data_IF_203595443630
#
_entry.id   IF_203595443630
#
_cell.length_a   1.000
_cell.length_b   1.000
_cell.length_c   1.000
_cell.angle_alpha   90.00
_cell.angle_beta   90.00
_cell.angle_gamma   90.00
#
_symmetry.space_group_name_H-M   'P 1'
#
loop_
_entity.id
_entity.type
_entity.pdbx_description
1 polymer ?
#
# COMPACT_ATOMS: atom_id res chain seq x y z
N UNK A 1 -2.16 4.18 19.06
CA UNK A 1 -1.62 5.11 18.42
C UNK A 1 -2.21 5.55 17.32
N UNK A 2 -2.95 6.17 17.07
CA UNK A 2 -2.91 7.20 15.43
C UNK A 2 -2.45 8.27 15.61
N UNK A 3 -2.48 8.72 14.66
CA UNK A 3 -1.28 10.25 14.63
C UNK A 3 -1.27 10.32 12.82
N UNK A 4 -1.18 11.88 12.34
CA UNK A 4 -1.36 12.34 11.05
C UNK A 4 0.02 12.99 10.97
N UNK A 5 0.75 12.82 9.64
CA UNK A 5 1.83 13.56 9.52
C UNK A 5 1.66 14.39 8.02
N UNK A 6 1.93 15.23 8.00
CA UNK A 6 2.19 16.26 6.90
C UNK A 6 3.10 15.73 5.87
N UNK A 7 3.55 14.78 4.53
CA UNK A 7 4.23 14.40 4.20
C UNK A 7 4.61 14.97 2.88
N UNK A 8 3.01 15.32 2.26
CA UNK A 8 3.36 15.93 0.74
C UNK A 8 2.63 17.35 0.40
N UNK A 9 3.43 18.08 -0.21
CA UNK A 9 2.89 19.24 -1.02
C UNK A 9 1.85 18.99 -1.68
N UNK A 10 0.63 19.87 -2.07
CA UNK A 10 -0.08 19.52 -3.33
C UNK A 10 1.03 19.34 -4.63
N UNK A 11 1.94 20.00 -4.80
CA UNK A 11 3.04 19.84 -6.52
C UNK A 11 3.65 18.22 -6.09
N UNK A 12 3.88 18.05 -5.11
CA UNK A 12 3.99 16.90 -5.15
C UNK A 12 3.26 15.57 -4.97
N UNK A 13 2.02 15.79 -4.66
CA UNK A 13 1.09 15.19 -5.22
C UNK A 13 0.75 14.89 -6.06
N UNK A 14 0.91 15.85 -6.84
CA UNK A 14 0.20 15.77 -8.76
C UNK A 14 1.46 15.15 -9.39
N UNK A 15 3.00 15.68 -8.88
CA UNK A 15 4.03 14.51 -9.63
C UNK A 15 4.01 13.17 -9.04
N UNK A 16 3.57 12.67 -8.01
CA UNK A 16 3.38 11.37 -7.85
C UNK A 16 1.97 10.51 -8.84
N UNK A 17 1.37 11.37 -8.90
CA UNK A 17 0.09 10.79 -9.44
C UNK A 17 0.61 10.84 -10.67
N UNK A 18 1.33 11.82 -11.65
CA UNK A 18 1.76 12.11 -13.00
C UNK A 18 2.92 10.99 -13.52
N UNK A 19 3.73 10.18 -12.34
CA UNK A 19 4.63 9.44 -12.19
C UNK A 19 4.41 8.10 -12.26
N UNK A 20 2.99 7.77 -11.34
CA UNK A 20 2.35 6.32 -11.54
C UNK A 20 1.74 6.56 -12.62
N UNK A 21 0.75 7.20 -12.85
CA UNK A 21 0.43 7.09 -14.51
C UNK A 21 1.10 7.07 -15.29
N UNK A 22 2.34 7.57 -15.65
CA UNK A 22 3.25 7.11 -16.57
C UNK A 22 3.86 5.28 -16.48
N UNK A 23 3.64 4.93 -15.13
CA UNK A 23 4.15 3.59 -14.76
C UNK A 23 2.66 2.49 -15.45
N UNK A 24 1.36 3.05 -16.10
CA UNK A 24 0.41 1.99 -16.58
C UNK A 24 0.83 0.89 -16.83
N UNK A 25 1.91 0.96 -17.90
CA UNK A 25 2.59 -0.66 -18.49
C UNK A 25 2.63 -1.57 -17.41
N UNK A 26 2.90 -0.99 -16.23
CA UNK A 26 3.09 -2.06 -14.87
C UNK A 26 2.76 -1.88 -13.98
N UNK A 27 1.40 -1.95 -14.06
CA UNK A 27 0.18 -1.89 -13.55
C UNK A 27 -0.07 -3.38 -13.40
N UNK A 28 -0.17 -3.94 -12.30
CA UNK A 28 -1.01 -4.71 -11.99
C UNK A 28 -2.27 -4.95 -12.11
N UNK A 29 -3.45 -5.75 -12.42
CA UNK A 29 -4.92 -5.90 -11.69
C UNK A 29 -4.69 -6.74 -11.00
N UNK A 30 -5.51 -6.36 -9.48
CA UNK A 30 -5.85 -7.21 -8.71
C UNK A 30 -6.93 -7.93 -8.50
N UNK A 31 -7.67 -7.08 -8.96
CA UNK A 31 -9.45 -7.52 -8.59
C UNK A 31 -10.09 -8.80 -9.48
N UNK A 32 -10.47 -9.84 -9.49
CA UNK A 32 -10.92 -10.85 -10.24
C UNK A 32 -11.94 -10.18 -10.97
N UNK A 33 -13.19 -9.67 -10.70
CA UNK A 33 -13.45 -8.88 -11.70
C UNK A 33 -14.87 -8.15 -10.58
N UNK A 34 -15.89 -6.91 -10.86
CA UNK A 34 -15.40 -5.82 -11.99
C UNK A 34 -14.77 -4.70 -11.30
N UNK A 35 -13.51 -4.35 -10.50
CA UNK A 35 -12.91 -3.74 -9.47
C UNK A 35 -11.61 -3.61 -9.88
N UNK A 36 -12.19 -2.03 -10.50
CA UNK A 36 -10.36 -1.60 -10.86
C UNK A 36 -10.05 -1.51 -10.09
N UNK A 37 -9.26 -2.03 -8.95
CA UNK A 37 -8.02 -1.89 -8.67
C UNK A 37 -6.72 -2.44 -9.13
N UNK A 38 -5.82 -1.66 -8.85
CA UNK A 38 -4.52 -2.24 -9.50
C UNK A 38 -3.10 -1.87 -8.07
N UNK A 39 -2.27 -2.07 -8.96
CA UNK A 39 -0.92 -2.09 -7.73
C UNK A 39 0.02 -1.52 -8.26
N UNK A 40 1.09 -1.00 -8.19
CA UNK A 40 2.71 -0.76 -8.57
C UNK A 40 3.74 -1.05 -7.91
N UNK A 41 3.81 -1.87 -7.88
CA UNK A 41 4.99 -2.59 -7.11
C UNK A 41 4.51 -3.33 -6.38
N UNK A 42 5.48 -4.51 -5.49
CA UNK A 42 5.49 -6.05 -5.19
C UNK A 42 4.76 -5.91 -3.62
N UNK A 43 4.00 -6.65 -3.59
CA UNK A 43 2.70 -6.55 -2.44
C UNK A 43 3.08 -7.62 -1.22
N UNK A 44 3.10 -7.84 -0.28
CA UNK A 44 3.39 -9.27 0.38
C UNK A 44 2.33 -9.66 0.56
N UNK A 45 1.16 -9.20 0.96
CA UNK A 45 -0.06 -9.90 1.15
C UNK A 45 -0.74 -9.69 -0.10
N UNK A 46 -0.45 -9.98 -1.22
CA UNK A 46 -1.33 -9.78 -2.07
C UNK A 46 -0.23 -11.38 -3.15
N UNK A 47 0.58 -11.36 -3.05
CA UNK A 47 1.52 -12.31 -3.90
C UNK A 47 2.44 -13.20 -2.62
N UNK A 48 2.99 -12.71 -1.37
CA UNK A 48 3.99 -13.56 -0.92
C UNK A 48 3.10 -14.78 0.12
N UNK A 49 1.63 -14.46 0.59
CA UNK A 49 0.62 -14.96 0.84
C UNK A 49 0.88 -16.73 0.03
N UNK A 50 0.67 -16.63 -1.00
CA UNK A 50 0.14 -17.56 -1.95
C UNK A 50 1.74 -18.33 -2.24
N UNK A 51 2.42 -17.54 -3.00
CA UNK A 51 4.39 -17.57 -3.47
C UNK A 51 5.28 -16.48 -2.96
N UNK A 52 6.12 -17.16 -2.27
CA UNK A 52 7.10 -16.34 -1.75
C UNK A 52 8.02 -16.32 -2.44
N UNK A 53 8.15 -17.14 -3.14
CA UNK A 53 9.41 -16.97 -4.55
C UNK A 53 8.68 -16.20 -5.52
N UNK A 54 7.44 -15.45 -6.42
CA UNK A 54 6.67 -14.93 -6.83
C UNK A 54 6.95 -13.69 -6.62
N UNK A 55 6.55 -13.13 -5.05
CA UNK A 55 7.14 -12.08 -4.56
C UNK A 55 8.51 -11.79 -4.77
N UNK A 56 9.43 -12.42 -4.20
CA UNK A 56 11.08 -11.63 -4.82
C UNK A 56 10.88 -11.52 -5.78
N UNK A 57 10.60 -12.18 -6.99
CA UNK A 57 10.93 -12.02 -8.33
C UNK A 57 10.67 -10.98 -9.01
N UNK A 58 9.39 -10.40 -8.10
CA UNK A 58 8.41 -9.32 -8.69
C UNK A 58 9.02 -7.86 -8.03
N UNK A 59 9.59 -8.35 -6.89
CA UNK A 59 9.91 -7.31 -6.22
C UNK A 59 11.55 -6.58 -6.86
N UNK A 60 12.49 -7.55 -7.08
CA UNK A 60 13.55 -7.96 -7.52
C UNK A 60 13.42 -6.93 -9.35
N UNK A 61 12.32 -6.78 -9.72
CA UNK A 61 11.52 -6.12 -11.40
C UNK A 61 11.91 -4.95 -10.63
N UNK A 62 10.63 -4.94 -9.67
CA UNK A 62 9.62 -3.30 -9.39
C UNK A 62 11.01 -3.04 -8.09
N UNK A 63 11.60 -2.92 -7.47
CA UNK A 63 12.33 -2.14 -6.82
C UNK A 63 13.04 -1.03 -7.31
N UNK A 64 14.00 -1.37 -8.67
CA UNK A 64 14.65 -0.61 -9.95
C UNK A 64 13.96 0.91 -10.54
N UNK A 65 12.51 0.01 -10.56
CA UNK A 65 11.57 1.29 -11.08
C UNK A 65 11.05 2.11 -10.82
N UNK A 66 10.59 1.32 -9.30
CA UNK A 66 10.41 2.04 -7.99
C UNK A 66 11.49 3.62 -7.65
N UNK A 67 12.53 2.81 -7.40
CA UNK A 67 13.52 3.67 -6.88
C UNK A 67 13.97 4.84 -8.26
N UNK A 68 13.76 4.18 -9.71
CA UNK A 68 13.85 5.81 -10.01
C UNK A 68 13.52 6.88 -10.29
N UNK A 69 11.80 6.18 -10.29
CA UNK A 69 10.95 7.46 -10.34
C UNK A 69 10.48 8.22 -9.01
N UNK A 70 10.70 7.38 -7.92
CA UNK A 70 10.31 8.05 -6.82
C UNK A 70 11.47 7.62 -5.42
N UNK A 71 12.58 7.90 -5.74
CA UNK A 71 13.43 7.96 -4.76
C UNK A 71 13.48 9.50 -3.68
N UNK A 72 12.70 10.22 -4.59
CA UNK A 72 12.63 11.56 -3.66
C UNK A 72 11.60 11.50 -2.88
N UNK A 73 10.53 10.95 -3.23
CA UNK A 73 9.24 10.42 -2.37
C UNK A 73 9.74 9.49 -1.20
N UNK A 74 10.34 8.65 -1.13
CA UNK A 74 11.20 7.75 -0.27
C UNK A 74 11.84 8.27 0.67
N UNK A 75 12.76 9.22 0.07
CA UNK A 75 13.48 9.97 0.96
C UNK A 75 12.56 11.16 2.14
N UNK A 76 11.27 11.64 1.38
CA UNK A 76 10.55 12.31 2.42
C UNK A 76 10.21 11.69 3.19
N UNK A 77 9.62 10.35 2.90
CA UNK A 77 8.86 9.47 4.02
C UNK A 77 9.97 9.12 5.17
N UNK A 78 10.96 8.20 4.97
CA UNK A 78 12.25 8.26 5.46
C UNK A 78 12.28 9.47 6.42
N UNK A 79 12.76 10.50 6.12
CA UNK A 79 12.94 11.93 7.00
C UNK A 79 11.34 11.96 7.84
N UNK A 80 10.36 12.23 7.31
CA UNK A 80 9.23 12.48 8.23
C UNK A 80 8.77 11.33 9.71
N UNK A 81 9.15 10.12 8.91
CA UNK A 81 8.78 9.20 9.79
C UNK A 81 9.78 8.93 10.42
N UNK A 82 11.18 9.46 10.48
CA UNK A 82 12.51 9.28 11.32
C UNK A 82 12.22 10.24 12.10
N UNK A 83 11.80 11.13 11.92
CA UNK A 83 11.46 12.73 12.71
C UNK A 83 10.56 11.91 14.12
N UNK A 84 9.41 11.60 13.96
CA UNK A 84 8.27 10.92 14.50
C UNK A 84 8.72 9.61 15.12
N UNK A 85 9.04 8.69 14.94
CA UNK A 85 9.54 7.45 15.59
C UNK A 85 10.98 7.51 15.52
N UNK A 86 11.92 8.36 15.63
CA UNK A 86 13.32 7.64 15.61
C UNK A 86 14.10 6.81 14.17
N UNK A 87 15.00 6.28 14.06
CA UNK A 87 15.62 6.36 12.76
C UNK A 87 14.94 4.96 11.81
N UNK A 88 14.26 5.50 10.72
CA UNK A 88 14.14 4.70 9.78
C UNK A 88 14.75 4.76 8.38
N UNK A 89 15.10 3.37 8.08
CA UNK A 89 15.49 3.01 6.52
C UNK A 89 14.13 1.88 5.75
N UNK A 90 14.76 2.24 4.12
CA UNK A 90 14.26 1.14 3.45
C UNK A 90 14.87 -0.45 3.67
N UNK A 91 14.77 -1.03 3.50
CA UNK A 91 15.05 -2.37 3.50
C UNK A 91 15.09 -2.93 2.32
N UNK A 92 16.50 -3.29 1.51
CA UNK A 92 16.62 -3.49 0.40
C UNK A 92 15.89 -4.77 0.30
N UNK A 93 15.80 -6.03 1.13
CA UNK A 93 15.14 -7.13 0.99
C UNK A 93 13.91 -7.29 0.70
N UNK A 94 13.27 -6.43 1.08
CA UNK A 94 11.20 -6.56 0.80
C UNK A 94 11.35 -5.38 -0.31
N UNK A 95 10.32 -5.23 -0.63
CA UNK A 95 9.38 -5.08 -1.56
C UNK A 95 9.80 -3.51 -1.25
N UNK A 96 9.89 -2.29 -1.55
CA UNK A 96 9.62 -0.55 -1.70
C UNK A 96 8.01 -0.59 -1.25
N UNK A 97 7.71 0.50 -1.09
CA UNK A 97 6.37 0.57 -0.72
C UNK A 97 5.64 1.07 -2.16
N UNK A 98 4.72 0.10 -2.52
CA UNK A 98 3.77 0.72 -4.09
C UNK A 98 3.16 1.48 -3.74
N UNK A 99 2.19 1.64 -5.06
CA UNK A 99 0.90 2.00 -5.30
C UNK A 99 -0.49 1.38 -5.51
N UNK A 100 -1.24 1.71 -4.43
CA UNK A 100 -2.98 1.33 -4.62
C UNK A 100 -3.34 2.21 -5.45
N UNK A 101 -4.26 1.68 -6.55
CA UNK A 101 -4.77 2.87 -7.32
C UNK A 101 -6.41 1.98 -7.30
N UNK A 102 -7.14 2.59 -6.84
CA UNK A 102 -8.85 2.43 -6.99
C UNK A 102 -9.32 3.43 -7.98
N UNK A 103 -10.30 2.67 -8.95
CA UNK A 103 -10.58 3.52 -10.39
C UNK A 103 -10.09 2.83 -11.44
N UNK A 104 -10.57 3.47 -12.37
CA UNK A 104 -10.27 3.23 -14.04
C UNK A 104 -8.97 3.37 -14.08
N UNK A 105 -8.30 3.31 -15.16
CA UNK A 105 -6.95 3.50 -15.70
C UNK A 105 -7.20 5.11 -16.33
N UNK A 106 -6.57 5.87 -16.53
CA UNK A 106 -6.58 7.16 -17.36
C UNK A 106 -7.27 6.80 -18.73
N UNK A 107 -8.66 7.99 -19.42
CA UNK A 107 -8.69 7.67 -20.40
C UNK A 107 -10.19 6.25 -20.65
N UNK A 108 -9.96 5.37 -19.44
CA UNK A 108 -10.76 4.40 -19.52
C UNK A 108 -12.31 4.89 -19.00
N UNK A 109 -13.45 4.37 -19.77
CA UNK A 109 -14.67 4.93 -19.09
C UNK A 109 -15.01 3.82 -18.49
N UNK A 110 -15.25 4.04 -16.83
CA UNK A 110 -15.54 3.31 -16.42
C UNK A 110 -16.93 2.19 -16.55
N UNK A 111 -16.58 0.56 -15.61
CA UNK A 111 -18.02 0.34 -16.03
C UNK A 111 -18.82 0.98 -14.90
N UNK A 112 -20.26 1.72 -15.47
CA UNK A 112 -21.29 1.79 -14.16
C UNK A 112 -21.26 0.78 -13.34
N UNK A 113 -20.91 -0.63 -13.29
CA UNK A 113 -21.05 -1.52 -11.96
C UNK A 113 -20.19 -1.54 -11.24
N UNK A 114 -18.61 -0.95 -11.77
CA UNK A 114 -17.57 -0.81 -11.18
C UNK A 114 -17.91 0.72 -10.50
N UNK A 115 -18.07 1.95 -11.21
CA UNK A 115 -18.49 3.10 -10.47
C UNK A 115 -19.45 2.94 -8.95
N UNK A 116 -20.44 2.51 -9.64
CA UNK A 116 -21.41 1.92 -8.26
C UNK A 116 -20.66 1.43 -6.94
N UNK A 117 -19.61 0.43 -7.31
CA UNK A 117 -19.03 -0.27 -6.36
C UNK A 117 -18.40 0.62 -5.26
N UNK A 118 -17.57 1.66 -5.79
CA UNK A 118 -16.97 2.73 -5.29
C UNK A 118 -17.46 3.66 -4.27
N UNK A 119 -18.98 3.76 -4.09
CA UNK A 119 -19.88 4.01 -3.40
C UNK A 119 -19.78 3.60 -2.55
N UNK A 120 -19.16 2.18 -2.16
CA UNK A 120 -19.44 1.65 -1.10
C UNK A 120 -17.72 1.05 -0.07
N UNK A 121 -17.76 1.10 1.36
CA UNK A 121 -16.53 0.48 1.46
C UNK A 121 -15.92 -0.36 0.93
N UNK A 122 -14.36 -0.54 0.04
CA UNK A 122 -14.08 -0.76 -0.97
C UNK A 122 -13.19 -2.58 0.29
N UNK A 123 -12.66 -1.50 1.13
CA UNK A 123 -12.24 -2.97 2.43
C UNK A 123 -12.65 -3.52 3.58
N UNK A 124 -12.84 -4.69 3.21
CA UNK A 124 -13.75 -5.23 4.57
C UNK A 124 -13.10 -4.60 5.93
N UNK A 125 -13.92 -4.75 7.37
CA UNK A 125 -12.97 -4.08 8.63
C UNK A 125 -11.95 -5.51 8.96
N UNK A 126 -10.94 -4.64 8.95
CA UNK A 126 -9.21 -5.51 8.94
C UNK A 126 -8.74 -5.00 10.09
N UNK A 127 -7.42 -5.59 10.22
CA UNK A 127 -6.32 -5.18 11.70
C UNK A 127 -5.19 -5.33 10.56
N UNK A 128 -4.49 -4.44 11.03
CA UNK A 128 -3.12 -4.78 9.86
C UNK A 128 -2.34 -5.31 10.66
N UNK A 129 -2.38 -6.65 11.29
CA UNK A 129 -1.75 -7.67 11.46
C UNK A 129 -1.20 -8.74 10.16
N UNK A 130 -1.26 -8.17 9.59
CA UNK A 130 -0.17 -9.31 8.41
C UNK A 130 1.19 -9.88 8.35
N UNK A 131 1.82 -9.37 9.81
CA UNK A 131 3.00 -9.48 10.27
C UNK A 131 3.14 -11.25 10.70
N UNK A 132 1.38 -11.04 11.79
CA UNK A 132 0.78 -12.89 12.23
C UNK A 132 0.56 -13.76 11.76
N UNK A 133 -0.65 -13.19 10.29
CA UNK A 133 -1.40 -13.96 9.16
C UNK A 133 -0.02 -14.84 8.66
N UNK A 134 1.22 -13.90 7.89
CA UNK A 134 2.12 -14.33 7.64
C UNK A 134 3.23 -14.64 8.11
N UNK A 135 3.08 -15.45 9.04
CA UNK A 135 4.63 -15.46 10.00
C UNK A 135 5.60 -16.08 9.46
N UNK A 136 5.54 -17.09 8.47
CA UNK A 136 6.26 -17.90 7.99
C UNK A 136 7.46 -17.02 7.03
N UNK A 137 6.52 -15.69 6.32
CA UNK A 137 7.33 -15.18 5.51
C UNK A 137 8.39 -14.29 6.58
N UNK A 138 8.03 -13.82 7.65
CA UNK A 138 8.69 -12.71 8.18
C UNK A 138 9.27 -13.60 9.49
N UNK A 139 9.49 -14.80 9.66
CA UNK A 139 10.68 -15.46 10.92
C UNK A 139 11.64 -15.94 9.13
N UNK A 140 11.70 -15.62 8.24
CA UNK A 140 12.98 -15.20 7.54
C UNK A 140 13.76 -14.38 7.77
N UNK A 141 13.15 -13.43 8.83
CA UNK A 141 14.56 -12.52 8.89
C UNK A 141 14.58 -12.13 10.57
N UNK A 142 16.01 -12.19 10.59
CA UNK A 142 16.25 -12.15 12.02
C UNK A 142 16.02 -11.76 12.76
N UNK A 143 15.52 -9.91 12.66
CA UNK A 143 15.39 -8.60 13.04
C UNK A 143 14.14 -8.24 12.96
N UNK A 144 13.04 -8.81 13.05
CA UNK A 144 11.60 -8.74 13.13
C UNK A 144 10.93 -8.53 14.52
N UNK A 145 10.86 -7.14 15.15
CA UNK A 145 10.02 -6.95 16.20
C UNK A 145 8.35 -7.16 15.95
N UNK A 146 8.05 -7.98 16.32
CA UNK A 146 6.29 -7.88 15.96
C UNK A 146 5.55 -7.68 17.00
N UNK A 147 5.97 -7.16 18.00
CA UNK A 147 5.52 -5.95 19.44
C UNK A 147 5.45 -4.74 18.64
N UNK A 148 6.82 -4.04 18.30
CA UNK A 148 6.53 -2.65 17.84
C UNK A 148 6.22 -2.43 16.80
N UNK A 149 5.20 -2.93 15.94
CA UNK A 149 5.06 -2.71 14.57
C UNK A 149 4.05 -1.44 14.38
N UNK A 150 4.69 -1.15 13.24
CA UNK A 150 3.92 0.91 12.34
C UNK A 150 3.58 0.08 11.04
N UNK A 151 2.41 0.86 10.92
CA UNK A 151 1.36 0.59 9.79
C UNK A 151 1.27 2.02 9.06
N UNK A 152 1.28 2.51 7.93
CA UNK A 152 0.98 3.81 8.13
C UNK A 152 0.41 3.72 6.02
N UNK A 153 -0.57 4.76 6.29
CA UNK A 153 -1.23 5.12 4.71
C UNK A 153 -0.90 6.38 4.42
N UNK A 154 -0.38 6.61 3.16
CA UNK A 154 -0.13 8.03 2.56
C UNK A 154 -0.96 8.25 1.39
N UNK A 155 -2.28 8.75 1.63
CA UNK A 155 -3.62 9.35 0.36
C UNK A 155 -2.74 9.97 -0.33
N UNK A 156 -2.22 9.84 -1.62
CA UNK A 156 -1.89 10.64 -2.72
C UNK A 156 -3.12 11.36 -3.75
N UNK A 157 -4.27 10.78 -3.50
CA UNK A 157 -5.41 11.25 -4.00
C UNK A 157 -6.16 10.51 -3.52
N UNK A 158 -7.49 11.59 -3.41
CA UNK A 158 -8.88 11.02 -2.72
C UNK A 158 -10.13 11.48 -3.70
N UNK A 159 -10.85 10.36 -3.91
CA UNK A 159 -11.92 10.86 -4.67
C UNK A 159 -12.94 12.08 -4.77
N UNK A 160 -13.43 12.68 -5.34
CA UNK A 160 -14.26 13.86 -5.19
C UNK A 160 -15.38 14.11 -3.93
N UNK A 161 -15.84 12.63 -3.81
CA UNK A 161 -16.64 11.95 -2.81
C UNK A 161 -16.12 10.77 -2.06
N UNK A 162 -16.44 10.83 -0.97
CA UNK A 162 -16.14 9.47 0.10
C UNK A 162 -14.64 9.18 -0.03
N UNK A 163 -13.86 7.80 0.08
CA UNK A 163 -12.54 7.74 0.23
C UNK A 163 -12.22 8.24 1.50
N UNK A 164 -12.71 8.17 2.61
CA UNK A 164 -12.25 8.18 3.81
C UNK A 164 -11.65 6.84 4.84
N UNK A 165 -11.26 6.55 5.60
CA UNK A 165 -10.93 5.46 6.80
C UNK A 165 -12.24 5.92 7.87
N UNK A 166 -12.08 4.59 8.21
CA UNK A 166 -13.40 4.09 9.50
C UNK A 166 -12.54 3.62 10.08
N UNK A 167 -12.22 3.92 11.38
CA UNK A 167 -10.77 3.90 12.09
C UNK A 167 -11.85 3.44 13.72
N UNK A 168 -11.82 2.47 14.42
CA UNK A 168 -12.40 2.17 15.53
C UNK A 168 -10.88 1.66 16.70
N UNK A 169 -10.86 2.58 17.47
CA UNK A 169 -10.10 2.48 18.53
C UNK A 169 -10.28 1.52 19.51
N UNK A 170 -11.33 0.80 19.39
CA UNK A 170 -11.32 -0.21 20.45
C UNK A 170 -12.42 -1.28 19.98
N UNK A 171 -11.76 -2.39 19.72
CA UNK A 171 -12.60 -4.07 18.90
C UNK A 171 -12.34 -4.69 19.87
N UNK A 172 -13.17 -5.33 20.68
CA UNK A 172 -12.98 -6.72 21.58
C UNK A 172 -13.24 -7.85 20.09
N UNK A 173 -11.89 -7.71 19.87
CA UNK A 173 -12.14 -8.75 18.66
C UNK A 173 -11.95 -10.27 19.86
N UNK A 174 -13.70 -11.17 19.48
CA UNK A 174 -13.57 -12.51 19.66
C UNK A 174 -12.76 -13.43 19.12
N UNK A 175 -11.13 -13.56 19.76
CA UNK A 175 -10.53 -14.58 18.57
C UNK A 175 -10.93 -15.82 18.52
N UNK A 176 -11.69 -16.08 18.99
CA UNK A 176 -12.52 -17.51 18.38
C UNK A 176 -13.21 -17.53 16.79
N UNK A 177 -13.12 -16.11 15.94
CA UNK A 177 -14.06 -15.84 15.35
C UNK A 177 -12.72 -15.61 13.88
N UNK A 178 -11.77 -15.36 14.21
CA UNK A 178 -10.33 -15.35 13.43
C UNK A 178 -9.58 -16.77 12.69
#
# INVERSE_FOLDING_TARGET
MLGYIDVLSEEQSKETIRLVEKLEKVWIRRAPVPMDFFTVGACTYLEGCDDIAKYHKHRRVMNPVLRKHFTWLYDILVEKLSTQFGPVQVVDELGMPGFHIFGHKPGQVSDPACAKRFEKPLASLHVDIQYREHSCYWNTYDEVDFEETLSFTLPIELPTHGGGLWLWDWLELDTEQI
#
